data_IF_516176418446
#
_entry.id   IF_516176418446
#
_cell.length_a   1.000
_cell.length_b   1.000
_cell.length_c   1.000
_cell.angle_alpha   90.00
_cell.angle_beta   90.00
_cell.angle_gamma   90.00
#
_symmetry.space_group_name_H-M   'P 1'
#
loop_
_entity.id
_entity.type
_entity.pdbx_description
1 polymer ?
#
# COMPACT_ATOMS: atom_id res chain seq x y z
N UNK A 1 -14.87 7.93 -11.48
CA UNK A 1 -14.23 7.42 -9.68
C UNK A 1 -12.58 7.88 -9.96
N UNK A 2 -12.76 8.08 -8.72
CA UNK A 2 -10.97 8.63 -8.46
C UNK A 2 -10.02 7.57 -8.67
N UNK A 3 -10.38 5.79 -9.07
CA UNK A 3 -9.90 4.67 -9.26
C UNK A 3 -9.58 5.14 -10.59
N UNK A 4 -10.27 5.83 -11.54
CA UNK A 4 -9.93 5.89 -12.57
C UNK A 4 -9.40 7.12 -13.12
N UNK A 5 -9.20 8.03 -12.10
CA UNK A 5 -8.28 9.38 -12.28
C UNK A 5 -6.96 8.91 -11.99
N UNK A 6 -6.82 7.99 -11.06
CA UNK A 6 -5.38 7.27 -10.99
C UNK A 6 -4.92 6.85 -12.17
N UNK A 7 -5.53 5.82 -12.48
CA UNK A 7 -5.07 4.64 -13.79
C UNK A 7 -5.28 5.91 -14.75
N UNK A 8 -5.88 6.93 -15.26
CA UNK A 8 -5.59 7.47 -16.23
C UNK A 8 -4.14 8.42 -15.60
N UNK A 9 -4.02 8.90 -15.00
CA UNK A 9 -2.42 9.58 -14.60
C UNK A 9 -1.21 7.94 -14.67
N UNK A 10 -1.93 7.31 -14.04
CA UNK A 10 -0.38 6.23 -14.52
C UNK A 10 -0.49 5.74 -15.63
N UNK A 11 -1.46 5.50 -16.36
CA UNK A 11 -1.58 5.37 -17.89
C UNK A 11 -0.36 6.25 -18.74
N UNK A 12 -0.77 7.22 -18.80
CA UNK A 12 -0.22 8.80 -19.09
C UNK A 12 1.02 8.10 -18.87
N UNK A 13 1.74 8.12 -16.93
CA UNK A 13 3.11 7.98 -17.00
C UNK A 13 4.08 6.97 -17.73
N UNK A 14 2.99 5.95 -17.65
CA UNK A 14 3.98 4.33 -18.74
C UNK A 14 3.86 5.20 -20.07
N UNK A 15 2.89 5.48 -20.85
CA UNK A 15 3.22 5.88 -21.96
C UNK A 15 4.16 6.90 -22.00
N UNK A 16 4.36 7.98 -21.43
CA UNK A 16 5.78 8.57 -21.27
C UNK A 16 7.03 7.97 -21.24
N UNK A 17 6.94 7.21 -19.83
CA UNK A 17 7.93 6.14 -20.04
C UNK A 17 8.61 5.58 -20.86
N UNK A 18 7.26 4.48 -21.29
CA UNK A 18 8.03 3.65 -23.02
C UNK A 18 7.95 4.39 -24.30
N UNK A 19 7.90 5.97 -24.63
CA UNK A 19 7.75 6.68 -25.56
C UNK A 19 6.61 6.01 -26.51
N UNK A 20 5.29 5.49 -25.89
CA UNK A 20 4.31 5.13 -26.44
C UNK A 20 2.69 5.78 -26.39
N UNK A 21 1.87 5.80 -26.90
CA UNK A 21 0.39 6.21 -26.67
C UNK A 21 -0.30 5.58 -27.04
N UNK A 22 -0.34 4.88 -25.96
CA UNK A 22 -1.34 3.36 -25.47
C UNK A 22 -2.52 3.92 -25.21
N UNK A 23 -3.85 3.60 -26.28
CA UNK A 23 -5.41 3.65 -24.94
C UNK A 23 -5.44 3.04 -24.08
N UNK A 24 -6.46 3.29 -22.82
CA UNK A 24 -7.02 2.43 -22.17
C UNK A 24 -6.92 0.77 -22.47
N UNK A 25 -7.76 0.34 -23.27
CA UNK A 25 -7.77 -0.84 -23.97
C UNK A 25 -6.35 -1.63 -23.99
N UNK A 26 -6.10 -0.62 -25.04
CA UNK A 26 -4.63 -1.48 -25.19
C UNK A 26 -3.61 -1.63 -24.22
N UNK A 27 -3.62 -0.90 -23.54
CA UNK A 27 -2.58 -0.84 -22.29
C UNK A 27 -3.29 -2.19 -21.25
N UNK A 28 -4.76 -1.96 -21.16
CA UNK A 28 -5.01 -3.07 -20.70
C UNK A 28 -4.88 -4.90 -21.12
N UNK A 29 -4.82 -4.47 -21.91
CA UNK A 29 -4.73 -6.14 -23.14
C UNK A 29 -3.17 -6.59 -22.94
N UNK A 30 -2.08 -5.24 -23.43
CA UNK A 30 -0.96 -5.67 -23.50
C UNK A 30 0.07 -5.96 -22.32
N UNK A 31 -0.53 -5.63 -21.30
CA UNK A 31 0.33 -5.14 -20.01
C UNK A 31 -0.48 -5.61 -18.84
N UNK A 32 -1.13 -4.95 -18.88
CA UNK A 32 -2.26 -5.36 -17.21
C UNK A 32 -2.73 -6.30 -17.16
N UNK A 33 -4.12 -7.02 -18.44
CA UNK A 33 -4.28 -8.40 -17.91
C UNK A 33 -3.42 -9.55 -17.98
N UNK A 34 -2.53 -9.42 -18.78
CA UNK A 34 -1.24 -10.48 -19.02
C UNK A 34 -0.61 -10.91 -17.80
N UNK A 35 -0.15 -9.81 -16.83
CA UNK A 35 0.35 -9.77 -15.84
C UNK A 35 -0.61 -9.92 -14.52
N UNK A 36 -1.63 -9.29 -14.18
CA UNK A 36 -2.67 -9.86 -13.55
C UNK A 36 -3.39 -10.95 -13.11
N UNK A 37 -3.90 -10.75 -14.29
CA UNK A 37 -5.44 -12.54 -14.95
C UNK A 37 -4.47 -13.48 -15.73
N UNK A 38 -3.94 -13.39 -16.48
CA UNK A 38 -3.17 -14.02 -17.44
C UNK A 38 -3.20 -15.53 -16.78
N UNK A 39 -2.32 -15.09 -15.49
CA UNK A 39 -1.97 -16.47 -14.45
C UNK A 39 -2.92 -17.51 -13.53
N UNK A 40 -2.88 -18.84 -13.47
CA UNK A 40 -3.77 -19.10 -12.48
C UNK A 40 -3.73 -18.59 -11.12
N UNK A 41 -2.28 -18.14 -10.82
CA UNK A 41 -2.06 -17.15 -9.53
C UNK A 41 -2.01 -15.98 -9.74
N UNK A 42 -3.47 -14.98 -9.86
CA UNK A 42 -3.87 -13.86 -10.38
C UNK A 42 -3.13 -12.84 -9.06
N UNK A 43 -2.99 -11.66 -8.98
CA UNK A 43 -2.50 -11.21 -8.78
C UNK A 43 -3.11 -10.11 -7.79
N UNK A 44 -4.38 -9.37 -8.47
CA UNK A 44 -5.64 -8.79 -7.50
C UNK A 44 -6.96 -9.30 -7.37
N UNK A 45 -7.55 -9.72 -6.08
CA UNK A 45 -8.69 -10.00 -6.06
C UNK A 45 -9.88 -9.10 -6.90
N UNK A 46 -11.07 -9.62 -7.39
CA UNK A 46 -11.81 -9.37 -8.53
C UNK A 46 -13.02 -9.06 -8.16
N UNK A 47 -13.54 -9.17 -7.05
CA UNK A 47 -14.58 -9.17 -6.76
C UNK A 47 -15.68 -10.28 -7.23
N UNK A 48 -16.90 -9.55 -7.36
CA UNK A 48 -18.32 -10.00 -8.40
C UNK A 48 -18.09 -9.79 -9.80
N UNK A 49 -16.98 -9.58 -10.57
CA UNK A 49 -17.13 -9.18 -11.51
C UNK A 49 -16.60 -10.11 -12.55
N UNK A 50 -16.62 -10.16 -13.85
CA UNK A 50 -16.01 -10.90 -14.77
C UNK A 50 -14.71 -11.62 -14.58
N UNK A 51 -14.02 -11.21 -14.03
CA UNK A 51 -12.72 -11.60 -14.02
C UNK A 51 -12.96 -12.45 -12.76
N UNK A 52 -13.90 -12.02 -11.23
CA UNK A 52 -14.04 -12.88 -9.98
C UNK A 52 -14.78 -14.19 -11.06
N UNK A 53 -16.04 -14.17 -11.69
CA UNK A 53 -16.65 -15.21 -12.40
C UNK A 53 -15.45 -16.05 -12.90
N UNK A 54 -14.23 -15.47 -13.47
CA UNK A 54 -13.25 -16.65 -14.07
C UNK A 54 -12.45 -17.40 -12.99
N UNK A 55 -12.48 -17.20 -11.84
CA UNK A 55 -11.39 -17.36 -10.83
C UNK A 55 -12.57 -18.62 -9.86
N UNK A 56 -14.67 -18.45 -9.91
CA UNK A 56 -15.23 -19.24 -9.54
C UNK A 56 -15.20 -20.32 -10.69
N UNK A 57 -15.38 -19.87 -11.91
CA UNK A 57 -14.87 -21.11 -12.96
C UNK A 57 -14.05 -21.87 -12.84
N UNK A 58 -13.04 -21.25 -12.75
CA UNK A 58 -11.54 -22.72 -13.09
C UNK A 58 -11.62 -23.32 -11.45
N UNK A 59 -12.01 -22.97 -10.44
CA UNK A 59 -12.25 -23.79 -9.20
C UNK A 59 -13.16 -25.07 -9.72
N UNK A 60 -13.80 -24.68 -10.15
CA UNK A 60 -15.43 -25.54 -10.57
C UNK A 60 -14.28 -26.40 -11.80
N UNK A 61 -14.21 -25.99 -12.46
CA UNK A 61 -13.16 -27.11 -13.99
C UNK A 61 -12.42 -28.08 -13.46
N UNK A 62 -11.56 -26.99 -12.32
CA UNK A 62 -10.69 -28.27 -11.54
C UNK A 62 -10.82 -29.51 -10.68
N UNK A 63 -11.98 -28.78 -10.10
CA UNK A 63 -12.44 -30.17 -9.23
C UNK A 63 -13.50 -31.07 -10.14
N UNK A 64 -14.02 -30.77 -11.08
CA UNK A 64 -14.37 -31.42 -12.10
C UNK A 64 -13.27 -32.19 -12.91
N UNK A 65 -12.42 -31.98 -12.96
CA UNK A 65 -11.02 -32.56 -13.86
C UNK A 65 -10.62 -33.28 -12.73
N UNK A 66 -10.84 -33.29 -11.49
CA UNK A 66 -10.10 -34.24 -10.58
C UNK A 66 -11.09 -35.53 -10.19
N UNK A 67 -12.25 -35.10 -10.17
CA UNK A 67 -13.26 -36.18 -10.02
C UNK A 67 -13.19 -37.54 -11.44
N UNK A 68 -13.05 -36.43 -12.54
CA UNK A 68 -12.87 -37.22 -13.74
C UNK A 68 -11.28 -38.04 -13.96
N UNK A 69 -10.91 -38.03 -13.28
CA UNK A 69 -9.75 -38.41 -12.95
C UNK A 69 -8.50 -37.86 -14.63
N UNK A 70 -8.35 -36.67 -14.90
CA UNK A 70 -7.90 -35.94 -16.18
C UNK A 70 -7.20 -34.57 -15.48
N UNK A 71 -6.35 -34.57 -16.47
CA UNK A 71 -5.85 -33.10 -16.37
C UNK A 71 -6.78 -32.24 -16.48
N UNK A 72 -6.27 -30.75 -16.32
CA UNK A 72 -7.15 -29.70 -16.36
C UNK A 72 -6.03 -28.53 -17.35
N UNK A 73 -6.52 -29.06 -18.98
CA UNK A 73 -5.65 -28.83 -19.58
C UNK A 73 -5.36 -27.10 -20.23
N UNK A 74 -4.61 -26.84 -20.72
CA UNK A 74 -3.71 -25.65 -21.01
C UNK A 74 -5.18 -24.47 -21.67
N UNK A 75 -5.80 -25.47 -22.64
CA UNK A 75 -6.45 -25.15 -23.84
C UNK A 75 -7.89 -24.41 -23.11
N UNK A 76 -8.21 -25.22 -22.16
CA UNK A 76 -9.30 -24.70 -21.32
C UNK A 76 -9.54 -23.89 -20.67
N UNK A 77 -8.10 -23.87 -20.04
CA UNK A 77 -8.12 -22.70 -19.07
C UNK A 77 -7.60 -21.56 -19.95
N UNK A 78 -7.01 -21.48 -21.07
CA UNK A 78 -6.73 -20.28 -22.24
C UNK A 78 -8.45 -19.94 -22.72
N UNK A 79 -8.81 -20.87 -23.39
CA UNK A 79 -10.84 -20.63 -23.57
C UNK A 79 -11.32 -19.81 -22.29
N UNK A 80 -11.24 -20.32 -21.41
CA UNK A 80 -12.03 -19.68 -19.76
C UNK A 80 -11.35 -17.98 -19.82
N UNK A 81 -9.83 -17.80 -19.69
CA UNK A 81 -9.60 -16.26 -19.87
C UNK A 81 -9.86 -15.94 -20.97
N UNK A 82 -10.11 -16.28 -22.06
CA UNK A 82 -10.44 -15.45 -23.28
C UNK A 82 -12.07 -15.30 -23.29
N UNK A 83 -12.82 -16.14 -22.76
CA UNK A 83 -14.23 -15.72 -22.64
C UNK A 83 -14.65 -14.35 -21.72
N UNK A 84 -13.86 -14.66 -20.39
CA UNK A 84 -13.36 -13.68 -19.73
C UNK A 84 -13.29 -11.84 -19.98
N UNK A 85 -12.25 -12.16 -20.47
CA UNK A 85 -11.61 -11.27 -21.29
C UNK A 85 -12.66 -10.45 -22.17
N UNK A 86 -12.90 -11.37 -23.33
CA UNK A 86 -14.18 -10.87 -24.11
C UNK A 86 -15.30 -10.27 -23.44
N UNK A 87 -16.10 -11.08 -22.49
CA UNK A 87 -16.97 -10.26 -21.70
C UNK A 87 -16.97 -9.25 -21.07
N UNK A 88 -15.94 -9.25 -20.52
CA UNK A 88 -14.99 -7.73 -19.82
C UNK A 88 -15.18 -6.93 -20.51
N UNK A 89 -14.32 -7.17 -22.01
CA UNK A 89 -15.04 -5.50 -22.92
C UNK A 89 -16.19 -5.75 -23.72
N UNK A 90 -16.84 -6.94 -23.34
CA UNK A 90 -18.56 -6.20 -24.54
C UNK A 90 -19.26 -5.45 -22.40
N UNK A 91 -18.99 -5.68 -21.36
CA UNK A 91 -19.26 -4.90 -20.14
C UNK A 91 -18.72 -3.77 -20.56
N UNK A 92 -17.24 -3.62 -21.01
CA UNK A 92 -16.70 -1.84 -20.92
C UNK A 92 -17.59 -1.07 -21.95
N UNK A 93 -17.54 -1.80 -23.56
CA UNK A 93 -18.13 -0.79 -24.43
C UNK A 93 -19.99 -0.66 -24.27
N UNK A 94 -20.76 -1.23 -22.76
CA UNK A 94 -21.89 -1.02 -22.82
C UNK A 94 -21.89 -0.13 -21.87
N UNK A 95 -21.03 0.57 -20.82
CA UNK A 95 -20.76 0.74 -19.55
C UNK A 95 -21.31 2.46 -19.92
N UNK A 96 -22.33 2.70 -19.35
CA UNK A 96 -22.65 3.99 -19.41
C UNK A 96 -23.16 4.51 -17.96
N UNK A 97 -22.98 3.38 -16.94
CA UNK A 97 -23.04 3.98 -15.83
C UNK A 97 -22.24 3.56 -14.73
N UNK A 98 -21.06 3.93 -13.83
CA UNK A 98 -20.19 3.33 -12.89
C UNK A 98 -20.61 2.20 -12.10
N UNK A 99 -20.87 1.29 -12.58
CA UNK A 99 -21.55 0.12 -11.42
C UNK A 99 -20.51 -0.52 -10.80
N UNK A 100 -20.15 -0.50 -9.99
CA UNK A 100 -18.88 -1.10 -8.88
C UNK A 100 -18.56 -3.00 -9.67
N UNK A 101 -19.29 -3.79 -10.10
CA UNK A 101 -19.17 -4.89 -10.37
C UNK A 101 -18.43 -4.77 -11.90
N UNK A 102 -18.38 -3.64 -12.72
CA UNK A 102 -17.59 -3.15 -14.12
C UNK A 102 -16.51 -1.96 -13.92
N UNK A 103 -16.66 -1.33 -12.82
CA UNK A 103 -15.93 -0.07 -12.47
C UNK A 103 -15.84 -0.05 -11.25
N UNK A 104 -14.76 -0.14 -11.45
CA UNK A 104 -13.88 -0.33 -9.32
C UNK A 104 -14.23 0.78 -9.14
N UNK A 105 -14.47 1.10 -7.37
CA UNK A 105 -15.06 2.08 -6.78
C UNK A 105 -16.32 2.77 -7.37
N UNK A 106 -17.46 2.37 -8.11
CA UNK A 106 -18.46 3.17 -8.70
C UNK A 106 -19.50 2.62 -7.43
N UNK A 107 -21.05 3.13 -8.00
CA UNK A 107 -22.06 2.81 -6.72
C UNK A 107 -22.45 1.42 -6.97
N UNK A 108 -23.32 0.95 -6.23
CA UNK A 108 -24.77 -0.48 -6.32
C UNK A 108 -25.36 -0.01 -7.56
N UNK A 109 -25.48 -1.58 -7.66
CA UNK A 109 -26.76 -1.10 -9.01
C UNK A 109 -28.05 -0.42 -8.56
N UNK A 110 -28.56 -0.70 -7.75
CA UNK A 110 -29.73 -0.50 -6.75
C UNK A 110 -29.61 0.00 -5.37
N UNK A 111 -30.67 0.88 -4.84
CA UNK A 111 -30.17 1.36 -3.64
C UNK A 111 -30.93 -0.02 -2.60
N UNK A 112 -31.41 -0.98 -3.00
CA UNK A 112 -31.35 -2.27 -1.81
C UNK A 112 -30.43 -2.94 -1.77
N UNK A 113 -29.21 -2.92 -2.47
CA UNK A 113 -28.24 -3.36 -2.72
C UNK A 113 -26.98 -2.77 -0.92
N UNK A 114 -25.90 -4.00 -0.61
CA UNK A 114 -25.11 -3.33 0.69
C UNK A 114 -24.19 -2.10 -0.01
N UNK A 115 -23.61 -2.17 -1.09
CA UNK A 115 -23.17 -0.56 -1.34
C UNK A 115 -24.03 0.55 -1.46
N UNK A 116 -25.38 0.62 -1.30
CA UNK A 116 -25.94 1.91 -1.98
C UNK A 116 -25.93 3.04 -1.48
N UNK A 117 -25.99 3.20 0.04
CA UNK A 117 -24.87 4.79 0.31
C UNK A 117 -24.13 5.76 -0.36
N UNK A 118 -23.72 5.05 -1.85
CA UNK A 118 -23.17 5.96 -2.73
C UNK A 118 -23.83 5.93 -3.69
N UNK A 119 -25.05 6.16 -3.85
CA UNK A 119 -25.76 6.18 -4.90
C UNK A 119 -26.26 7.94 -4.95
N UNK A 120 -26.19 8.48 -5.66
CA UNK A 120 -25.89 10.12 -5.41
C UNK A 120 -26.57 10.69 -6.80
N UNK A 121 -27.51 11.97 -6.14
CA UNK A 121 -28.60 12.81 -7.34
C UNK A 121 -27.13 13.53 -8.53
N UNK A 122 -26.22 13.28 -8.36
CA UNK A 122 -25.14 13.84 -9.25
C UNK A 122 -24.54 12.92 -10.45
N UNK A 123 -25.46 13.47 -11.61
CA UNK A 123 -24.85 12.76 -12.78
C UNK A 123 -23.42 12.56 -12.95
N UNK A 124 -23.27 10.73 -12.96
CA UNK A 124 -21.80 10.35 -13.32
C UNK A 124 -22.23 9.18 -14.00
N UNK A 125 -21.61 9.79 -15.46
CA UNK A 125 -21.27 8.57 -16.39
C UNK A 125 -19.96 7.99 -16.56
N UNK A 126 -19.85 6.62 -16.89
CA UNK A 126 -18.82 5.95 -16.94
C UNK A 126 -18.59 5.63 -18.65
N UNK A 127 -17.55 5.96 -19.41
CA UNK A 127 -17.50 5.59 -20.64
C UNK A 127 -16.21 4.30 -20.39
N UNK A 128 -16.38 3.39 -21.74
CA UNK A 128 -15.23 2.43 -21.97
C UNK A 128 -14.25 2.25 -21.07
N UNK A 129 -13.83 3.51 -21.06
CA UNK A 129 -12.44 4.22 -21.16
C UNK A 129 -11.83 3.91 -19.10
N UNK A 130 -13.12 4.60 -18.82
CA UNK A 130 -13.27 4.33 -17.34
C UNK A 130 -13.35 3.03 -16.33
N UNK A 131 -14.18 2.60 -17.20
CA UNK A 131 -13.90 0.61 -16.80
C UNK A 131 -12.39 0.60 -16.89
N UNK A 132 -11.73 0.55 -18.10
CA UNK A 132 -10.22 0.12 -18.02
C UNK A 132 -9.40 0.67 -16.93
N UNK A 133 -9.42 1.82 -17.00
CA UNK A 133 -8.83 3.07 -16.20
C UNK A 133 -9.03 2.49 -14.56
N UNK A 134 -10.02 2.12 -14.04
CA UNK A 134 -10.71 2.00 -12.37
C UNK A 134 -9.91 0.70 -12.27
N UNK A 135 -9.67 -0.20 -13.04
CA UNK A 135 -9.10 -1.33 -12.86
C UNK A 135 -7.19 -1.01 -12.35
N UNK A 136 -6.75 -0.58 -13.83
CA UNK A 136 -5.56 -0.20 -13.68
C UNK A 136 -5.27 0.43 -11.69
N UNK A 137 -6.12 2.16 -11.81
CA UNK A 137 -5.87 2.32 -10.68
C UNK A 137 -6.17 1.42 -9.40
N UNK A 138 -7.19 0.87 -9.34
CA UNK A 138 -6.91 0.23 -8.22
C UNK A 138 -6.18 -0.87 -8.02
N UNK A 139 -5.54 -1.35 -8.92
CA UNK A 139 -4.29 -2.46 -8.92
C UNK A 139 -3.51 -1.55 -8.43
N UNK A 140 -2.81 0.08 -8.43
CA UNK A 140 -1.91 1.15 -7.79
C UNK A 140 -2.11 1.32 -6.59
N UNK A 141 -3.24 0.84 -5.63
CA UNK A 141 -3.21 0.91 -4.23
C UNK A 141 -2.22 0.31 -3.31
N UNK A 142 -1.83 0.74 -2.69
CA UNK A 142 -1.37 0.19 -1.48
C UNK A 142 -1.65 -0.09 -0.48
N UNK A 143 -1.57 -1.12 0.17
CA UNK A 143 -2.43 -1.79 1.30
C UNK A 143 -1.57 -1.93 2.69
N UNK A 144 -2.08 -0.91 3.91
CA UNK A 144 -1.42 -0.72 4.40
C UNK A 144 -2.01 -1.42 5.86
N UNK A 145 -1.84 -1.84 7.52
CA UNK A 145 -1.90 -2.61 8.11
C UNK A 145 -3.37 -1.79 9.00
N UNK A 146 -4.63 -2.52 9.21
CA UNK A 146 -5.90 -2.08 9.28
C UNK A 146 -6.49 -2.08 8.15
N UNK A 147 -6.13 -2.48 7.18
CA UNK A 147 -7.35 -3.04 6.24
C UNK A 147 -7.65 -2.17 5.13
N UNK A 148 -6.74 -0.99 5.38
CA UNK A 148 -7.20 0.36 4.46
C UNK A 148 -6.13 -0.19 2.96
N UNK A 149 -6.27 0.77 2.02
CA UNK A 149 -5.71 1.19 1.04
C UNK A 149 -5.42 2.63 0.50
N UNK A 150 -4.39 3.00 0.40
CA UNK A 150 -3.87 4.08 -0.72
C UNK A 150 -3.44 4.04 -1.76
N UNK A 151 -4.39 5.12 -2.81
CA UNK A 151 -3.93 5.14 -4.12
C UNK A 151 -3.49 7.12 -3.37
N UNK A 152 -1.70 6.55 -3.98
CA UNK A 152 -1.06 8.26 -3.83
C UNK A 152 -0.84 8.53 -5.13
N UNK A 153 -0.95 9.78 -5.62
CA UNK A 153 -1.22 10.64 -7.00
C UNK A 153 0.57 10.76 -7.27
N UNK A 154 1.24 10.10 -7.52
CA UNK A 154 2.72 10.93 -7.31
C UNK A 154 3.32 9.75 -8.40
N UNK A 155 4.09 10.20 -9.60
CA UNK A 155 4.78 9.86 -10.53
C UNK A 155 5.70 8.72 -10.04
N UNK A 156 6.40 9.11 -9.22
CA UNK A 156 7.57 8.48 -8.75
C UNK A 156 7.02 6.64 -8.21
N UNK A 157 5.36 6.90 -7.40
CA UNK A 157 4.90 5.63 -7.00
C UNK A 157 4.10 5.28 -7.98
N UNK A 158 3.75 5.54 -9.27
CA UNK A 158 2.96 5.27 -10.22
C UNK A 158 4.61 4.00 -11.36
N UNK A 159 5.29 4.53 -11.37
CA UNK A 159 7.31 3.99 -12.07
C UNK A 159 7.27 2.92 -11.04
N UNK A 160 7.15 3.08 -9.46
CA UNK A 160 7.61 1.91 -8.78
C UNK A 160 6.52 0.87 -8.70
N UNK A 161 5.59 1.24 -8.50
CA UNK A 161 4.19 0.32 -8.65
C UNK A 161 4.38 -0.78 -9.96
N UNK A 162 4.28 -0.09 -10.66
CA UNK A 162 4.50 -0.67 -12.67
C UNK A 162 5.99 -1.81 -12.37
N UNK A 163 6.71 -1.53 -11.97
CA UNK A 163 8.12 -1.99 -11.64
C UNK A 163 7.63 -3.45 -10.76
N UNK A 164 7.47 -3.50 -9.71
CA UNK A 164 6.79 -4.10 -8.99
C UNK A 164 6.20 -4.97 -8.88
N UNK A 165 4.98 -4.99 -9.87
CA UNK A 165 4.18 -6.16 -10.26
C UNK A 165 4.83 -7.04 -10.90
N UNK A 166 5.39 -6.75 -11.83
CA UNK A 166 6.50 -7.79 -12.95
C UNK A 166 7.08 -8.57 -11.70
N UNK A 167 7.94 -7.64 -10.47
CA UNK A 167 8.79 -8.34 -9.51
C UNK A 167 7.74 -9.54 -9.03
N UNK A 168 6.73 -8.76 -8.05
CA UNK A 168 5.83 -10.26 -7.56
C UNK A 168 5.74 -11.29 -8.50
N UNK A 169 4.87 -11.21 -9.59
CA UNK A 169 4.41 -12.36 -10.54
C UNK A 169 6.10 -12.83 -10.41
N UNK A 170 7.10 -12.85 -10.97
CA UNK A 170 8.23 -13.46 -10.55
C UNK A 170 8.45 -14.27 -9.34
N UNK A 171 8.40 -13.34 -8.67
CA UNK A 171 8.47 -14.48 -7.19
C UNK A 171 7.53 -15.19 -6.23
N UNK A 172 5.94 -14.94 -7.31
CA UNK A 172 5.29 -16.02 -6.95
C UNK A 172 5.18 -17.39 -7.76
N UNK A 173 6.17 -17.16 -8.74
CA UNK A 173 6.30 -18.26 -9.84
C UNK A 173 7.81 -18.95 -8.98
N UNK A 174 8.41 -18.36 -8.30
CA UNK A 174 9.47 -18.58 -7.86
C UNK A 174 9.56 -19.23 -6.02
N UNK A 175 8.35 -18.66 -5.61
CA UNK A 175 8.02 -18.73 -4.16
C UNK A 175 7.09 -20.19 -3.74
N UNK A 176 7.20 -21.10 -4.36
CA UNK A 176 5.59 -22.61 -3.80
C UNK A 176 5.20 -21.58 -2.58
N UNK A 177 4.06 -22.27 -3.07
CA UNK A 177 3.24 -21.69 -1.64
C UNK A 177 2.65 -20.50 -1.36
N UNK A 178 3.35 -19.75 -2.21
CA UNK A 178 3.47 -17.82 -1.78
C UNK A 178 1.79 -17.75 -2.02
N UNK A 179 1.13 -17.01 -1.18
CA UNK A 179 -0.48 -16.75 -1.64
C UNK A 179 -0.57 -16.05 -2.91
N UNK A 180 -0.99 -16.27 -3.70
CA UNK A 180 -1.30 -14.94 -4.85
C UNK A 180 -2.62 -14.08 -4.51
N UNK A 181 -3.10 -13.33 -5.24
CA UNK A 181 -4.03 -12.45 -4.74
C UNK A 181 -3.67 -11.26 -3.70
N UNK A 182 -2.33 -11.31 -3.46
CA UNK A 182 -2.09 -9.63 -2.29
C UNK A 182 -1.55 -8.56 -2.88
N UNK A 183 -2.51 -8.20 -4.40
CA UNK A 183 -1.43 -7.14 -4.88
C UNK A 183 -1.43 -5.99 -4.54
N UNK A 184 -2.34 -5.73 -3.27
CA UNK A 184 -2.27 -4.51 -3.04
C UNK A 184 -1.48 -4.50 -0.96
N UNK A 185 -1.84 -5.37 -0.59
CA UNK A 185 -0.61 -5.86 -0.26
C UNK A 185 1.13 -6.02 0.06
N UNK A 186 1.27 -6.32 -1.62
CA UNK A 186 2.49 -6.13 -2.05
C UNK A 186 3.06 -5.07 -2.35
N UNK A 187 2.14 -4.07 -3.18
CA UNK A 187 2.40 -2.78 -3.53
C UNK A 187 2.91 -2.06 -2.00
N UNK A 188 1.90 -2.02 -0.98
CA UNK A 188 2.80 -1.25 -0.11
C UNK A 188 4.35 -1.57 1.19
N UNK A 189 4.10 -3.08 0.79
CA UNK A 189 5.72 -3.73 1.19
C UNK A 189 6.76 -3.45 -0.22
N UNK A 190 6.20 -3.70 -0.79
CA UNK A 190 7.51 -2.75 -2.21
C UNK A 190 7.53 -1.37 -1.56
N UNK A 191 6.95 -0.28 -1.86
CA UNK A 191 6.75 0.82 -1.71
C UNK A 191 7.39 1.20 -1.05
N UNK A 192 7.37 0.62 0.28
CA UNK A 192 8.71 0.81 1.32
C UNK A 192 9.98 0.43 1.69
N UNK A 193 9.78 -0.98 0.61
CA UNK A 193 11.48 -1.43 0.75
C UNK A 193 11.79 -0.29 -0.78
N UNK A 194 11.29 0.35 -1.74
CA UNK A 194 11.94 0.68 -3.14
C UNK A 194 12.30 2.13 -2.75
N UNK A 195 11.66 2.64 -1.92
CA UNK A 195 11.87 4.37 -0.90
C UNK A 195 12.65 3.89 0.41
N UNK A 196 12.89 3.05 0.56
CA UNK A 196 13.77 2.99 1.79
C UNK A 196 15.29 2.94 1.43
N UNK A 197 16.21 3.43 2.92
CA UNK A 197 17.66 3.73 2.53
C UNK A 197 18.49 2.44 1.97
N UNK A 198 17.97 1.23 2.15
CA UNK A 198 18.44 -0.29 2.31
C UNK A 198 18.09 -0.98 0.75
N UNK A 199 17.37 -0.19 -0.09
CA UNK A 199 16.86 -0.37 -1.25
C UNK A 199 18.53 -0.55 -2.18
N UNK A 200 18.71 -1.46 -2.73
CA UNK A 200 19.30 -2.29 -3.90
C UNK A 200 18.87 -2.04 -5.43
N UNK A 201 19.10 -1.33 -6.35
CA UNK A 201 18.79 -1.82 -7.98
C UNK A 201 19.04 -2.86 -8.19
N UNK A 202 20.55 -3.53 -7.49
CA UNK A 202 21.31 -4.39 -8.21
C UNK A 202 20.24 -5.53 -7.91
N UNK A 203 19.44 -5.90 -6.23
CA UNK A 203 18.90 -6.32 -6.03
C UNK A 203 17.85 -6.06 -5.12
N UNK A 204 16.63 -6.08 -6.15
CA UNK A 204 15.29 -5.66 -6.01
C UNK A 204 14.68 -6.30 -5.35
N UNK A 205 14.73 -7.76 -5.08
CA UNK A 205 13.98 -8.71 -4.14
C UNK A 205 14.71 -9.34 -2.97
N UNK A 206 15.44 -8.52 -2.35
CA UNK A 206 16.69 -9.01 -1.73
C UNK A 206 15.71 -8.86 0.48
N UNK A 207 14.64 -7.63 -0.02
CA UNK A 207 13.94 -7.71 1.22
C UNK A 207 13.10 -8.86 1.52
N UNK A 208 12.41 -10.04 0.70
CA UNK A 208 11.03 -10.72 0.41
C UNK A 208 11.70 -11.80 1.47
N UNK A 209 13.09 -12.13 1.91
CA UNK A 209 13.01 -13.28 2.77
C UNK A 209 12.85 -12.87 4.00
N UNK A 210 13.13 -11.70 4.26
CA UNK A 210 12.75 -10.74 5.78
C UNK A 210 11.53 -11.51 6.68
N UNK A 211 12.19 -11.36 7.48
CA UNK A 211 11.30 -12.05 9.11
C UNK A 211 10.05 -11.77 9.12
N UNK A 212 9.90 -10.28 8.68
CA UNK A 212 8.59 -9.23 8.91
C UNK A 212 8.09 -8.99 7.59
N UNK A 213 8.23 -9.94 6.29
CA UNK A 213 7.54 -9.99 5.06
C UNK A 213 6.95 -11.13 4.82
N UNK A 214 7.45 -11.70 4.91
CA UNK A 214 6.57 -13.16 4.65
C UNK A 214 6.18 -14.00 6.03
N UNK A 215 4.59 -13.90 6.39
CA UNK A 215 4.40 -14.81 7.90
C UNK A 215 3.72 -15.94 7.34
N UNK A 216 3.34 -16.82 8.65
CA UNK A 216 3.42 -18.00 8.23
C UNK A 216 3.92 -19.16 8.38
N UNK A 217 3.58 -20.18 9.76
CA UNK A 217 4.66 -21.04 10.23
C UNK A 217 3.99 -22.23 9.24
N UNK A 218 3.76 -22.57 8.49
CA UNK A 218 2.27 -23.27 7.76
C UNK A 218 2.16 -22.92 5.95
N UNK A 219 2.67 -23.28 4.77
CA UNK A 219 1.86 -23.23 3.99
C UNK A 219 0.27 -22.91 3.77
N UNK A 220 -0.68 -22.20 2.96
CA UNK A 220 -0.02 -21.32 1.75
C UNK A 220 0.80 -20.11 3.08
N UNK A 221 1.88 -19.74 2.25
CA UNK A 221 2.70 -18.10 2.85
C UNK A 221 1.86 -17.00 2.52
N UNK A 222 1.79 -16.11 3.43
CA UNK A 222 1.31 -14.59 3.46
C UNK A 222 2.01 -13.59 3.05
N UNK A 223 2.15 -12.56 2.14
CA UNK A 223 3.15 -11.30 2.31
C UNK A 223 2.09 -10.75 3.72
N UNK A 224 3.07 -9.97 4.31
CA UNK A 224 2.48 -9.56 5.76
C UNK A 224 1.93 -7.84 5.36
N UNK A 225 0.69 -7.52 5.89
CA UNK A 225 0.85 -5.82 5.39
C UNK A 225 1.63 -4.81 6.19
N UNK A 226 2.40 -3.96 6.02
CA UNK A 226 3.10 -2.96 5.95
C UNK A 226 2.23 -2.06 6.94
N UNK A 227 3.27 -1.71 8.05
CA UNK A 227 2.91 0.02 8.63
C UNK A 227 2.56 0.98 7.82
N UNK A 228 1.70 1.71 7.85
CA UNK A 228 1.11 2.95 7.20
C UNK A 228 2.36 3.71 7.88
N UNK A 229 2.39 3.92 9.06
CA UNK A 229 3.78 4.93 9.57
C UNK A 229 5.25 4.78 8.67
N UNK A 230 5.64 3.35 8.33
CA UNK A 230 6.45 2.78 8.03
C UNK A 230 6.67 3.07 6.59
N UNK A 231 5.52 2.68 5.56
CA UNK A 231 5.29 2.99 4.62
C UNK A 231 5.87 5.12 4.49
N UNK A 232 5.00 5.78 5.10
CA UNK A 232 4.83 6.96 4.84
C UNK A 232 6.56 7.53 5.39
N UNK A 233 7.05 7.02 6.14
CA UNK A 233 8.55 7.34 6.31
C UNK A 233 8.90 6.95 5.38
N UNK A 234 9.27 6.01 4.59
CA UNK A 234 9.91 5.53 3.32
C UNK A 234 9.90 6.44 2.06
N UNK A 235 8.39 6.78 2.28
CA UNK A 235 8.03 7.61 1.03
C UNK A 235 8.56 9.17 0.68
N UNK A 236 8.06 9.65 2.57
CA UNK A 236 9.24 10.84 2.48
C UNK A 236 10.47 11.05 1.70
N UNK A 237 10.96 10.44 2.67
CA UNK A 237 12.67 9.92 2.19
C UNK A 237 12.69 10.36 0.74
N UNK A 238 11.65 10.14 -0.53
CA UNK A 238 11.76 10.08 -1.88
C UNK A 238 11.07 11.37 -2.66
N UNK A 239 9.64 11.73 -2.29
CA UNK A 239 8.83 12.46 -2.97
C UNK A 239 8.95 14.18 -2.12
N UNK A 240 9.86 14.35 -1.30
CA UNK A 240 10.20 15.64 -0.61
C UNK A 240 9.11 15.81 0.31
N UNK A 241 9.01 17.68 0.16
CA UNK A 241 8.26 18.49 1.08
C UNK A 241 6.93 18.38 0.51
N UNK A 242 6.60 18.13 -0.43
CA UNK A 242 5.30 19.08 -1.39
C UNK A 242 4.04 17.86 -1.03
N UNK A 243 2.95 18.51 -0.31
CA UNK A 243 2.16 17.30 0.49
C UNK A 243 1.27 16.63 -0.95
N UNK A 244 1.76 15.51 -0.53
CA UNK A 244 0.73 14.18 -1.71
C UNK A 244 -0.20 14.14 -1.34
N UNK A 245 -1.36 14.25 -2.48
CA UNK A 245 -2.86 13.75 -2.38
C UNK A 245 -2.94 12.41 -2.10
N UNK A 246 -3.69 11.94 -1.48
CA UNK A 246 -4.36 10.47 -1.49
C UNK A 246 -5.78 10.08 -1.18
N UNK A 247 -6.40 9.17 -1.52
CA UNK A 247 -7.40 8.31 -1.65
C UNK A 247 -7.49 6.92 -1.13
N UNK A 248 -7.87 7.27 -0.31
CA UNK A 248 -8.13 6.34 1.14
C UNK A 248 -9.64 5.25 0.94
N UNK A 249 -9.48 3.75 0.99
CA UNK A 249 -10.47 3.24 1.03
C UNK A 249 -9.86 1.81 1.43
N UNK A 250 -11.26 0.78 1.72
CA UNK A 250 -11.50 -0.54 1.76
C UNK A 250 -12.27 -1.43 1.04
N UNK A 251 -12.06 -2.15 0.20
CA UNK A 251 -13.07 -2.53 -0.92
C UNK A 251 -13.06 -3.83 -0.09
N UNK A 252 -14.07 -5.12 0.39
CA UNK A 252 -13.93 -6.20 0.41
C UNK A 252 -15.40 -6.56 1.02
N UNK A 253 -16.15 -7.51 1.57
CA UNK A 253 -17.36 -7.79 2.00
C UNK A 253 -18.18 -6.33 2.21
N UNK A 254 -17.51 -5.76 2.78
CA UNK A 254 -18.12 -4.13 3.30
C UNK A 254 -17.10 -3.04 2.65
N UNK A 255 -17.36 -2.16 1.67
CA UNK A 255 -16.72 -1.33 1.08
C UNK A 255 -17.10 -0.06 2.35
N UNK A 256 -15.75 0.47 2.07
CA UNK A 256 -15.97 1.73 3.08
C UNK A 256 -14.69 2.72 2.65
N UNK A 257 -15.17 4.07 2.55
CA UNK A 257 -14.07 4.74 2.04
C UNK A 257 -14.37 5.93 3.25
N UNK A 258 -12.67 6.50 3.34
CA UNK A 258 -12.64 7.49 4.16
C UNK A 258 -12.41 9.15 3.36
N UNK A 259 -11.86 8.89 2.16
CA UNK A 259 -11.86 9.98 1.11
C UNK A 259 -10.67 10.45 0.85
N UNK A 260 -10.33 11.82 0.60
CA UNK A 260 -9.17 12.27 0.62
C UNK A 260 -8.46 12.87 1.48
N UNK A 261 -7.12 11.99 1.58
CA UNK A 261 -6.32 12.85 2.94
C UNK A 261 -5.08 12.82 1.97
N UNK A 262 -4.58 14.51 2.90
CA UNK A 262 -3.82 15.14 2.23
C UNK A 262 -2.20 14.64 2.94
N UNK A 263 -1.19 14.12 2.54
CA UNK A 263 -0.22 13.24 2.69
C UNK A 263 1.63 14.52 3.30
N UNK A 264 1.74 14.95 4.05
CA UNK A 264 2.62 16.46 4.38
C UNK A 264 3.36 15.38 4.54
N UNK A 265 4.28 14.78 3.46
CA UNK A 265 5.25 13.83 3.54
C UNK A 265 7.06 14.83 4.19
N UNK A 266 6.55 15.70 4.38
CA UNK A 266 7.91 16.76 5.01
C UNK A 266 8.08 16.77 6.53
N UNK A 267 6.52 16.38 7.26
CA UNK A 267 6.59 15.79 8.38
C UNK A 267 7.84 14.73 8.87
N UNK A 268 8.03 13.31 7.73
CA UNK A 268 8.96 12.62 8.16
C UNK A 268 10.36 12.96 7.97
N UNK A 269 10.41 13.94 7.42
CA UNK A 269 12.05 14.36 6.98
C UNK A 269 12.24 15.24 8.56
N UNK A 270 11.36 16.06 9.14
CA UNK A 270 11.37 16.63 10.23
C UNK A 270 11.86 15.56 11.72
N UNK A 271 10.94 14.59 10.99
CA UNK A 271 10.64 13.21 12.59
C UNK A 271 12.31 12.62 12.31
N UNK A 272 12.96 12.21 10.78
CA UNK A 272 14.49 11.69 11.00
C UNK A 272 15.67 12.73 11.13
N UNK A 273 15.23 14.25 10.47
CA UNK A 273 16.37 15.01 11.36
C UNK A 273 16.11 15.09 13.05
N UNK A 274 15.23 15.44 13.47
CA UNK A 274 14.97 14.91 14.87
C UNK A 274 15.83 13.88 15.17
N UNK A 275 15.97 12.91 15.06
CA UNK A 275 16.22 11.36 15.15
C UNK A 275 17.42 11.55 15.47
N UNK A 276 17.93 12.32 13.94
CA UNK A 276 19.47 11.87 13.97
C UNK A 276 20.32 12.81 14.95
N UNK A 277 19.94 14.24 15.30
CA UNK A 277 19.97 14.82 16.13
C UNK A 277 20.16 14.31 17.77
N UNK A 278 19.23 13.51 18.06
CA UNK A 278 19.21 13.08 19.46
C UNK A 278 20.07 11.13 19.07
N UNK A 279 20.27 10.84 18.38
CA UNK A 279 21.12 9.47 17.87
C UNK A 279 22.10 10.41 18.17
N UNK A 280 22.92 11.11 17.67
CA UNK A 280 24.00 11.90 17.57
C UNK A 280 24.65 12.53 19.49
N UNK A 281 23.13 13.02 19.88
CA UNK A 281 23.90 12.96 21.35
C UNK A 281 24.09 12.36 22.50
N UNK A 282 23.14 10.91 21.98
CA UNK A 282 22.82 9.96 22.77
C UNK A 282 24.51 9.21 22.69
N UNK A 283 24.68 8.95 21.01
CA UNK A 283 26.18 8.90 21.61
C UNK A 283 27.02 9.43 21.67
N UNK A 284 27.35 10.70 21.87
CA UNK A 284 27.93 11.48 22.44
C UNK A 284 27.98 11.22 23.92
N UNK A 285 27.71 11.68 24.62
CA UNK A 285 26.73 11.30 25.97
C UNK A 285 27.36 10.25 26.37
N UNK A 286 26.42 9.18 26.01
CA UNK A 286 26.86 7.70 26.58
C UNK A 286 27.32 6.65 25.25
N UNK A 287 27.84 7.23 24.10
CA UNK A 287 28.97 6.00 23.76
C UNK A 287 28.09 5.14 22.67
N UNK A 288 28.42 4.31 21.77
CA UNK A 288 27.84 3.49 20.54
C UNK A 288 26.78 2.99 20.88
N UNK A 289 26.90 1.99 21.71
CA UNK A 289 25.88 1.18 22.57
C UNK A 289 24.89 1.84 22.80
N UNK A 290 24.36 2.68 22.56
CA UNK A 290 23.32 3.91 23.55
C UNK A 290 22.64 3.71 22.55
N UNK A 291 22.39 3.37 21.18
CA UNK A 291 21.71 3.98 19.85
C UNK A 291 21.87 2.38 18.90
N UNK A 292 21.07 2.02 19.02
CA UNK A 292 20.82 0.29 18.15
C UNK A 292 20.56 0.18 16.84
N UNK A 293 19.81 1.82 16.32
CA UNK A 293 19.42 1.73 14.96
C UNK A 293 20.11 3.17 14.39
N UNK A 294 20.79 3.11 13.45
CA UNK A 294 20.89 4.18 12.40
C UNK A 294 19.97 5.37 12.41
N UNK A 295 19.58 6.30 11.65
CA UNK A 295 18.93 7.39 11.29
C UNK A 295 18.20 7.41 10.53
N UNK A 296 18.78 6.77 9.00
CA UNK A 296 18.56 6.50 7.84
C UNK A 296 17.60 5.18 7.51
N UNK A 297 17.76 4.38 8.82
CA UNK A 297 16.80 3.32 9.29
C UNK A 297 15.77 3.70 10.10
N UNK A 298 15.22 4.62 10.33
CA UNK A 298 14.15 4.94 11.51
C UNK A 298 12.82 4.23 10.95
N UNK A 299 12.27 4.44 9.57
CA UNK A 299 11.52 3.31 8.48
C UNK A 299 11.17 1.83 9.23
N UNK A 300 12.30 1.46 9.44
CA UNK A 300 12.14 -0.21 10.07
C UNK A 300 12.10 -0.43 11.26
N UNK A 301 12.03 0.57 12.74
CA UNK A 301 11.54 0.30 13.94
C UNK A 301 10.42 1.10 14.44
N UNK A 302 10.12 2.43 13.79
CA UNK A 302 9.25 2.90 13.92
C UNK A 302 7.88 3.02 13.84
N UNK A 303 7.10 2.90 14.87
CA UNK A 303 5.81 3.10 14.74
C UNK A 303 4.62 4.02 14.81
N UNK A 304 3.46 4.00 14.31
CA UNK A 304 2.53 5.01 15.18
C UNK A 304 1.89 4.37 16.34
N UNK A 305 1.22 5.23 16.90
CA UNK A 305 -0.02 4.48 18.32
C UNK A 305 -1.24 4.50 18.01
N UNK A 306 -1.67 5.21 16.51
CA UNK A 306 -2.76 5.41 16.46
C UNK A 306 -2.77 4.62 14.84
N UNK A 307 -4.03 3.38 14.93
CA UNK A 307 -4.32 3.07 13.33
C UNK A 307 -4.68 4.17 12.68
N UNK A 308 -4.32 3.33 11.25
CA UNK A 308 -4.36 4.63 10.01
C UNK A 308 -5.69 5.07 10.00
N UNK A 309 -6.79 4.59 10.29
CA UNK A 309 -8.24 5.15 9.96
C UNK A 309 -8.25 6.08 11.06
N UNK A 310 -7.70 6.29 12.12
CA UNK A 310 -7.65 7.60 13.40
C UNK A 310 -7.26 8.65 13.06
N UNK A 311 -6.13 8.35 12.12
CA UNK A 311 -4.99 9.11 11.44
C UNK A 311 -5.67 10.27 10.70
N UNK A 312 -6.24 9.36 9.87
CA UNK A 312 -6.77 9.58 8.87
C UNK A 312 -7.80 11.03 8.77
N UNK A 313 -9.05 10.55 10.31
CA UNK A 313 -9.81 11.42 10.77
C UNK A 313 -9.61 12.72 11.24
N UNK A 314 -7.92 13.22 11.32
CA UNK A 314 -7.43 14.23 11.57
C UNK A 314 -8.05 15.55 10.44
N UNK A 315 -8.20 14.38 9.03
CA UNK A 315 -8.18 15.74 7.66
C UNK A 315 -7.32 15.34 6.78
N UNK A 316 -6.21 15.47 7.27
CA UNK A 316 -4.08 15.21 6.98
C UNK A 316 -3.40 14.50 7.60
N UNK A 317 -2.29 13.77 7.24
CA UNK A 317 -1.82 13.07 7.76
C UNK A 317 -0.24 14.07 7.67
N UNK A 318 0.22 14.56 8.59
CA UNK A 318 1.39 15.27 8.97
C UNK A 318 2.22 14.66 10.66
N UNK A 319 2.62 15.71 10.91
CA UNK A 319 3.65 14.90 12.29
C UNK A 319 3.30 14.89 13.55
N UNK A 320 1.95 15.20 14.19
CA UNK A 320 0.88 14.94 14.65
C UNK A 320 0.53 13.71 14.85
N UNK A 321 0.05 12.93 13.78
CA UNK A 321 -0.25 11.24 13.38
C UNK A 321 0.66 10.17 13.63
N UNK A 322 2.29 10.77 13.43
CA UNK A 322 3.17 9.98 13.88
C UNK A 322 3.68 9.83 15.26
N UNK A 323 2.25 10.22 16.40
CA UNK A 323 2.45 9.79 17.59
C UNK A 323 2.98 8.38 17.89
N UNK A 324 4.49 8.14 18.15
CA UNK A 324 5.17 6.87 18.60
C UNK A 324 4.43 5.81 18.91
N UNK A 325 4.30 4.29 18.96
CA UNK A 325 3.49 3.43 19.58
C UNK A 325 3.95 3.21 21.05
N UNK A 326 2.89 2.73 22.27
CA UNK A 326 3.29 2.81 23.48
C UNK A 326 3.81 4.11 24.36
N UNK A 327 4.07 5.20 23.39
CA UNK A 327 3.87 6.49 24.44
C UNK A 327 3.27 6.94 25.79
N UNK A 328 1.81 6.64 25.01
CA UNK A 328 0.83 6.55 26.15
C UNK A 328 0.98 5.67 27.55
N UNK A 329 1.84 5.04 27.40
CA UNK A 329 1.92 3.81 28.81
C UNK A 329 2.79 4.68 29.85
N UNK A 330 3.53 5.77 29.17
CA UNK A 330 4.37 6.46 30.18
C UNK A 330 4.20 8.05 30.20
N UNK A 331 3.18 8.26 29.57
CA UNK A 331 2.24 9.61 30.31
C UNK A 331 1.17 9.19 31.32
N UNK A 332 1.20 10.50 32.48
CA UNK A 332 0.10 10.31 33.40
C UNK A 332 -1.35 10.22 32.46
N UNK A 333 -2.01 9.29 33.21
CA UNK A 333 -3.26 8.87 32.27
C UNK A 333 -4.64 9.05 33.50
N UNK A 334 -5.20 9.64 34.08
CA UNK A 334 -6.33 9.98 34.97
C UNK A 334 -5.81 10.21 35.87
N UNK A 335 -6.50 10.37 37.18
CA UNK A 335 -6.53 10.96 38.12
C UNK A 335 -5.38 10.21 39.32
N UNK A 336 -4.80 8.95 38.72
CA UNK A 336 -4.59 8.16 39.90
C UNK A 336 -3.76 6.95 38.77
N UNK A 337 -3.17 6.88 37.85
CA UNK A 337 -2.35 6.00 37.11
C UNK A 337 -0.94 6.40 36.91
N UNK A 338 0.51 5.59 38.17
CA UNK A 338 1.54 6.07 38.03
C UNK A 338 1.89 5.61 36.27
N UNK A 339 3.06 6.04 35.65
CA UNK A 339 3.60 5.82 34.54
C UNK A 339 4.85 4.21 35.20
N UNK A 340 4.01 3.74 33.45
CA UNK A 340 5.42 2.21 34.08
C UNK A 340 6.45 2.51 33.78
N UNK A 341 7.06 2.25 34.15
CA UNK A 341 8.49 2.00 34.34
C UNK A 341 9.44 1.20 32.94
N UNK A 342 9.85 1.82 32.14
CA UNK A 342 10.88 1.85 31.08
C UNK A 342 11.80 0.51 31.63
N UNK A 343 11.42 -0.84 30.49
CA UNK A 343 12.40 -2.12 31.33
C UNK A 343 13.80 -1.84 29.86
N UNK A 344 14.82 -2.92 30.65
CA UNK A 344 16.02 -2.65 29.35
C UNK A 344 15.57 -3.35 28.16
N UNK A 345 14.97 -3.91 27.94
CA UNK A 345 14.79 -4.47 26.79
C UNK A 345 13.97 -3.09 25.40
N UNK A 346 13.22 -1.90 26.66
CA UNK A 346 12.55 -0.97 26.31
C UNK A 346 13.18 0.23 25.78
N UNK A 347 15.43 0.17 26.25
CA UNK A 347 15.75 1.38 25.92
C UNK A 347 15.87 2.18 24.74
N UNK A 348 15.10 1.46 23.84
CA UNK A 348 15.11 1.98 22.21
C UNK A 348 14.05 2.98 22.03
N UNK A 349 12.88 2.81 23.09
CA UNK A 349 11.56 3.87 23.11
C UNK A 349 11.54 5.22 23.65
N UNK A 350 12.31 5.41 24.77
CA UNK A 350 12.45 6.92 24.78
C UNK A 350 13.44 7.60 24.52
N UNK A 351 14.13 7.14 23.40
CA UNK A 351 14.53 7.90 22.11
C UNK A 351 13.54 8.18 21.01
N UNK A 352 12.77 7.23 20.81
CA UNK A 352 11.45 7.21 19.81
C UNK A 352 10.65 8.23 20.37
N UNK A 353 10.35 8.46 21.27
CA UNK A 353 9.36 9.30 22.29
C UNK A 353 10.03 10.72 22.56
N UNK A 354 10.96 11.28 22.88
CA UNK A 354 11.77 12.43 22.63
C UNK A 354 12.09 12.68 21.25
N UNK A 355 12.50 11.87 20.62
CA UNK A 355 12.60 12.11 18.65
C UNK A 355 10.85 13.01 18.23
N UNK A 356 9.89 12.09 18.69
CA UNK A 356 8.80 12.50 18.14
C UNK A 356 8.55 14.52 18.74
N UNK A 357 8.75 14.04 19.99
CA UNK A 357 8.12 15.19 21.56
C UNK A 357 9.49 16.28 20.67
N UNK A 358 10.16 16.42 20.51
CA UNK A 358 11.81 17.33 19.86
C UNK A 358 11.31 17.84 18.24
N UNK A 359 10.84 17.16 17.64
CA UNK A 359 10.39 17.32 16.37
C UNK A 359 8.94 17.70 16.08
N UNK A 360 7.71 17.87 17.35
CA UNK A 360 6.56 18.98 17.60
C UNK A 360 7.30 20.24 18.27
N UNK A 361 8.07 20.10 19.01
CA UNK A 361 8.64 21.40 19.68
C UNK A 361 9.34 22.41 18.73
N UNK A 362 9.98 21.62 17.26
CA UNK A 362 10.68 22.66 16.24
C UNK A 362 11.88 23.78 16.79
N UNK A 363 12.13 24.01 17.76
CA UNK A 363 13.15 25.33 17.81
C UNK A 363 14.37 25.27 18.64
N UNK A 364 14.71 24.00 19.10
CA UNK A 364 16.13 23.90 19.43
C UNK A 364 17.12 23.02 18.67
N UNK A 365 17.03 22.67 17.64
CA UNK A 365 18.00 21.21 17.00
C UNK A 365 19.15 21.60 16.92
N UNK A 366 20.41 22.75 16.83
CA UNK A 366 21.21 22.87 17.12
C UNK A 366 22.12 23.00 18.51
N UNK A 367 21.48 24.10 19.06
CA UNK A 367 21.63 23.90 20.39
C UNK A 367 22.33 23.34 21.44
N UNK A 368 21.59 21.96 21.11
CA UNK A 368 21.68 21.13 21.73
C UNK A 368 22.86 19.73 21.43
N UNK A 369 23.52 20.10 20.55
CA UNK A 369 24.41 19.42 19.42
C UNK A 369 26.05 19.96 20.10
N UNK A 370 25.86 21.51 19.99
CA UNK A 370 27.20 22.43 20.55
C UNK A 370 27.37 22.22 21.83
N UNK A 371 26.34 22.00 22.91
CA UNK A 371 26.79 22.09 24.42
C UNK A 371 27.07 20.84 24.76
N UNK A 372 26.66 19.78 23.82
CA UNK A 372 27.23 18.31 24.62
C UNK A 372 28.96 17.91 23.60
N UNK A 373 29.23 18.80 23.08
CA UNK A 373 30.73 18.98 22.67
C UNK A 373 31.33 19.43 23.17
N UNK A 374 30.82 20.83 23.50
CA UNK A 374 31.21 21.60 24.74
C UNK A 374 31.97 21.38 25.45
N UNK A 375 31.24 19.91 26.10
CA UNK A 375 31.68 19.58 27.47
C UNK A 375 33.27 17.77 27.29
#
# INVERSE_FOLDING_TARGET
MFTSIIGRRFLDRANSRDGRSRSPAEFFDEEFFPLVFGHDDYLMPAGNSKFGQLVNNRKQHRATAEREGRAWDDAEKTRLRNEALADFHGAAAKATEPFMHVVIGGYAEAATKTTSGQVTAIDHRAGADDVYLSWIGAAAGAGVAGGLVLLIDHDAVFDAVRDGWALYRRILAETPNLKANQLETWNGQWLRHRFSANYDPANPASFIHGPDIINSKSPPYNVETVSWARLLLSLGRALGDEPVSSHVYSLGQMNSTVGFVPLHLGATGVLRESYATLHGFYRAVFGEAAAAVPPDRLDEVYDAGHGFAQACARGAIGLSAFEPSGLRDFLPHGKNKQPRPVTPAEAQFPLLFQTWIFAMLGTQKNELLDRATEA
#
